data_IF_746561413551
#
_entry.id   IF_746561413551
#
_cell.length_a   1.000
_cell.length_b   1.000
_cell.length_c   1.000
_cell.angle_alpha   90.00
_cell.angle_beta   90.00
_cell.angle_gamma   90.00
#
_symmetry.space_group_name_H-M   'P 1'
#
loop_
_entity.id
_entity.type
_entity.pdbx_description
1 polymer ?
#
# COMPACT_ATOMS: atom_id res chain seq x y z
N UNK A 1 -68.54 -7.60 6.74
CA UNK A 1 -67.44 -7.96 5.32
C UNK A 1 -66.32 -6.75 6.00
N UNK A 2 -65.36 -7.43 6.62
CA UNK A 2 -64.44 -6.60 7.32
C UNK A 2 -62.66 -7.14 6.42
N UNK A 3 -61.68 -6.60 5.21
CA UNK A 3 -61.46 -6.85 4.91
C UNK A 3 -59.73 -6.06 5.61
N UNK A 4 -58.70 -7.42 6.17
CA UNK A 4 -58.10 -7.39 7.29
C UNK A 4 -56.90 -6.65 5.86
N UNK A 5 -55.98 -5.77 5.50
CA UNK A 5 -54.73 -5.41 4.81
C UNK A 5 -53.87 -5.91 5.60
N UNK A 6 -53.40 -6.91 5.16
CA UNK A 6 -51.75 -7.64 5.63
C UNK A 6 -50.98 -7.09 5.02
N UNK A 7 -50.23 -5.74 5.46
CA UNK A 7 -49.03 -4.42 4.97
C UNK A 7 -47.86 -5.53 5.09
N UNK A 8 -47.26 -6.48 4.75
CA UNK A 8 -46.10 -6.98 4.65
C UNK A 8 -44.95 -5.83 4.37
N UNK A 9 -44.79 -5.48 5.28
CA UNK A 9 -43.16 -4.87 5.44
C UNK A 9 -42.34 -5.73 5.11
N UNK A 10 -41.78 -5.69 3.75
CA UNK A 10 -40.24 -6.09 3.59
C UNK A 10 -39.62 -5.26 4.02
N UNK A 11 -38.71 -5.43 5.40
CA UNK A 11 -37.48 -4.65 5.78
C UNK A 11 -36.36 -5.45 4.83
N UNK A 12 -36.67 -4.56 3.75
CA UNK A 12 -34.37 -4.81 2.71
C UNK A 12 -34.10 -4.11 4.13
N UNK A 13 -33.56 -5.46 4.47
CA UNK A 13 -31.70 -5.19 5.53
C UNK A 13 -30.93 -5.07 4.05
N UNK A 14 -30.74 -3.88 4.07
CA UNK A 14 -29.63 -3.77 3.39
C UNK A 14 -28.27 -4.08 4.27
N UNK A 15 -27.73 -5.24 3.41
CA UNK A 15 -26.59 -6.05 4.37
C UNK A 15 -25.46 -5.22 3.89
N UNK A 16 -25.16 -4.20 4.49
CA UNK A 16 -23.75 -3.88 4.30
C UNK A 16 -22.81 -5.52 4.31
N UNK A 17 -22.71 -5.56 2.78
CA UNK A 17 -21.72 -6.47 2.32
C UNK A 17 -20.13 -6.18 3.45
N UNK A 18 -20.30 -6.72 4.86
CA UNK A 18 -18.95 -7.06 5.25
C UNK A 18 -18.19 -7.44 4.52
N UNK A 19 -17.34 -6.85 4.25
CA UNK A 19 -16.04 -7.42 3.48
C UNK A 19 -15.51 -8.81 4.09
N UNK A 20 -15.96 -9.92 3.18
CA UNK A 20 -15.21 -11.11 3.72
C UNK A 20 -13.82 -11.89 3.61
N UNK A 21 -13.14 -10.55 2.76
CA UNK A 21 -11.73 -10.22 2.68
C UNK A 21 -11.22 -10.96 3.95
N UNK A 22 -11.73 -11.56 5.63
CA UNK A 22 -10.55 -11.76 6.94
C UNK A 22 -10.97 -13.48 6.44
N UNK A 23 -12.17 -13.78 5.75
CA UNK A 23 -12.32 -15.60 5.68
C UNK A 23 -11.29 -15.84 4.60
N UNK A 24 -10.26 -15.23 4.20
CA UNK A 24 -9.58 -15.65 2.92
C UNK A 24 -8.22 -16.18 3.84
N UNK A 25 -7.95 -15.74 5.24
CA UNK A 25 -6.87 -15.61 5.64
C UNK A 25 -6.34 -16.78 6.38
N UNK A 26 -5.02 -17.43 6.21
CA UNK A 26 -4.72 -18.11 7.22
C UNK A 26 -5.12 -18.08 8.94
N UNK A 27 -5.19 -19.12 9.33
CA UNK A 27 -5.32 -18.84 11.15
C UNK A 27 -4.48 -18.41 11.31
N UNK A 28 -3.31 -19.06 11.24
CA UNK A 28 -2.09 -18.40 11.82
C UNK A 28 -1.41 -17.19 11.40
N UNK A 29 -2.51 -16.08 10.80
CA UNK A 29 -1.80 -15.14 11.02
C UNK A 29 -1.75 -14.28 11.86
N UNK A 30 -0.17 -13.90 12.05
CA UNK A 30 0.49 -12.86 12.96
C UNK A 30 0.22 -11.24 12.16
N UNK A 31 0.69 -11.23 10.74
CA UNK A 31 0.77 -9.84 10.51
C UNK A 31 -0.27 -9.32 9.51
N UNK A 32 -1.25 -8.40 9.56
CA UNK A 32 -1.98 -7.82 8.82
C UNK A 32 -1.84 -6.48 8.26
N UNK A 33 -1.86 -6.45 6.94
CA UNK A 33 -2.01 -4.97 6.46
C UNK A 33 -2.99 -4.59 5.62
N UNK A 34 -3.86 -3.67 5.95
CA UNK A 34 -4.91 -3.56 5.18
C UNK A 34 -4.00 -1.71 4.20
N UNK A 35 -5.18 -1.79 3.05
CA UNK A 35 -4.83 -0.34 2.71
C UNK A 35 -5.85 -0.27 1.47
N UNK A 36 -6.70 0.98 1.84
CA UNK A 36 -7.94 1.41 1.27
C UNK A 36 -7.61 2.55 -0.28
N UNK A 37 -7.42 1.31 -0.74
CA UNK A 37 -6.98 2.07 -2.28
C UNK A 37 -8.06 3.48 -2.56
N UNK A 38 -9.03 2.81 -3.06
CA UNK A 38 -10.11 3.83 -3.34
C UNK A 38 -9.96 5.02 -2.75
N UNK A 39 -9.89 5.14 -1.43
CA UNK A 39 -10.46 6.10 -0.78
C UNK A 39 -8.88 7.19 -0.74
N UNK A 40 -7.84 6.53 -0.75
CA UNK A 40 -6.79 6.99 -0.61
C UNK A 40 -6.08 7.43 -2.36
N UNK A 41 -6.57 7.14 -3.26
CA UNK A 41 -6.83 7.64 -5.09
C UNK A 41 -7.93 9.05 -4.43
N UNK A 42 -8.73 8.45 -3.69
CA UNK A 42 -10.20 9.73 -4.16
C UNK A 42 -9.69 11.03 -2.94
N UNK A 43 -8.92 11.13 -2.17
CA UNK A 43 -7.99 11.82 -1.37
C UNK A 43 -7.68 13.16 -2.01
N UNK A 44 -8.35 14.26 -1.02
CA UNK A 44 -7.50 15.72 -1.90
C UNK A 44 -6.18 15.74 -2.24
N UNK A 45 -5.40 15.00 -1.15
CA UNK A 45 -3.76 15.01 -0.47
C UNK A 45 -3.54 14.70 -2.03
N UNK A 46 -3.88 13.05 -2.27
CA UNK A 46 -3.31 12.26 -3.36
C UNK A 46 -3.63 12.82 -4.97
N UNK A 47 -4.56 13.42 -5.14
CA UNK A 47 -5.21 14.09 -6.23
C UNK A 47 -4.55 15.73 -6.69
N UNK A 48 -3.89 16.39 -5.34
CA UNK A 48 -3.35 17.37 -5.58
C UNK A 48 -1.87 16.86 -6.06
N UNK A 49 -1.10 16.22 -5.05
CA UNK A 49 -0.62 15.27 -5.39
C UNK A 49 0.47 14.72 -6.37
N UNK A 50 -0.75 14.27 -7.14
CA UNK A 50 -0.61 13.57 -8.58
C UNK A 50 -0.96 14.66 -9.86
N UNK A 51 -1.61 15.92 -9.95
CA UNK A 51 -1.87 16.49 -11.01
C UNK A 51 -0.72 17.14 -11.56
N UNK A 52 0.79 17.21 -11.00
CA UNK A 52 1.65 16.85 -11.94
C UNK A 52 2.14 16.04 -12.58
N UNK A 53 2.38 14.65 -11.89
CA UNK A 53 3.59 13.40 -12.34
C UNK A 53 2.59 12.14 -12.16
N UNK A 54 1.00 11.90 -12.21
CA UNK A 54 0.53 11.52 -12.90
C UNK A 54 0.64 10.55 -11.67
N UNK A 55 -0.68 10.06 -11.47
CA UNK A 55 -0.95 8.44 -10.68
C UNK A 55 0.24 7.64 -10.22
N UNK A 56 0.25 7.04 -11.23
CA UNK A 56 1.15 5.63 -11.66
C UNK A 56 2.12 6.21 -10.72
N UNK A 57 3.31 7.32 -11.08
CA UNK A 57 4.07 8.18 -10.68
C UNK A 57 4.10 8.07 -8.58
N UNK A 58 2.83 8.72 -8.41
CA UNK A 58 2.85 8.58 -7.21
C UNK A 58 2.65 7.70 -5.78
N UNK A 59 2.30 6.27 -7.35
CA UNK A 59 1.90 4.98 -6.50
C UNK A 59 3.68 4.29 -6.57
N UNK A 60 4.28 4.51 -7.61
CA UNK A 60 5.76 3.97 -7.77
C UNK A 60 6.41 4.53 -6.41
N UNK A 61 6.09 6.00 -5.71
CA UNK A 61 6.67 6.25 -5.19
C UNK A 61 6.20 6.04 -3.33
N UNK A 62 4.65 5.54 -3.39
CA UNK A 62 3.98 5.54 -1.97
C UNK A 62 3.43 4.10 -2.09
N UNK A 63 5.01 3.35 -2.45
CA UNK A 63 4.80 2.04 -3.24
C UNK A 63 3.90 0.98 -2.12
N UNK A 64 3.40 0.27 -2.42
CA UNK A 64 2.68 -1.00 -1.62
C UNK A 64 3.77 -1.55 -0.34
N UNK A 65 3.21 -1.97 0.81
CA UNK A 65 4.40 -2.56 1.42
C UNK A 65 5.03 -3.70 0.53
N UNK A 66 5.21 -3.99 -0.40
CA UNK A 66 5.58 -4.94 -1.20
C UNK A 66 6.79 -4.43 -2.02
N UNK A 67 7.03 -3.03 -2.07
CA UNK A 67 8.14 -2.55 -2.65
C UNK A 67 9.27 -2.77 -2.56
N UNK A 68 10.59 -3.65 -2.77
CA UNK A 68 11.30 -4.05 -2.38
C UNK A 68 11.23 -5.87 -2.17
N UNK A 69 10.09 -6.02 -2.42
CA UNK A 69 10.08 -7.44 -2.35
C UNK A 69 10.26 -8.63 -3.76
N UNK A 70 10.88 -9.88 -3.96
CA UNK A 70 10.86 -10.56 -4.95
C UNK A 70 9.23 -10.92 -5.49
N UNK A 71 8.23 -10.89 -4.78
CA UNK A 71 6.74 -10.67 -4.52
C UNK A 71 6.48 -9.61 -5.72
N UNK A 72 6.74 -8.38 -5.66
CA UNK A 72 6.63 -7.10 -6.19
C UNK A 72 6.40 -6.85 -7.12
N UNK A 73 7.65 -7.50 -8.10
CA UNK A 73 7.57 -7.94 -9.67
C UNK A 73 7.27 -8.60 -10.26
N UNK A 74 6.41 -10.22 -9.74
CA UNK A 74 5.79 -11.09 -9.86
C UNK A 74 4.14 -10.38 -10.06
N UNK A 75 4.22 -9.34 -9.20
CA UNK A 75 2.45 -8.91 -8.45
C UNK A 75 2.86 -7.94 -10.36
N UNK A 76 3.19 -7.33 -10.40
CA UNK A 76 3.07 -6.64 -11.56
C UNK A 76 2.99 -7.34 -12.82
N UNK A 77 3.46 -8.84 -12.70
CA UNK A 77 3.28 -9.45 -14.23
C UNK A 77 2.18 -10.07 -13.91
N UNK A 78 1.54 -10.52 -12.82
CA UNK A 78 0.66 -11.39 -12.57
C UNK A 78 -0.98 -10.53 -13.09
N UNK A 79 -0.71 -9.63 -12.16
CA UNK A 79 -1.86 -8.33 -12.65
C UNK A 79 -1.98 -7.66 -13.65
N UNK A 80 -0.67 -7.85 -14.78
CA UNK A 80 -0.32 -7.20 -16.43
C UNK A 80 -1.61 -8.58 -17.44
N UNK A 81 -1.16 -10.01 -16.84
CA UNK A 81 -1.83 -10.90 -17.25
C UNK A 81 -3.03 -11.55 -16.99
N UNK A 82 -3.32 -10.80 -15.32
CA UNK A 82 -5.16 -10.32 -15.37
C UNK A 82 -5.81 -10.05 -15.92
N UNK A 83 -4.90 -8.53 -16.74
CA UNK A 83 -5.78 -7.73 -17.32
C UNK A 83 -6.30 -6.77 -16.40
N UNK A 84 -5.78 -6.59 -15.40
CA UNK A 84 -6.43 -5.60 -14.51
C UNK A 84 -5.55 -4.13 -14.72
N UNK A 85 -6.32 -3.07 -13.90
CA UNK A 85 -5.36 -1.85 -13.56
C UNK A 85 -5.97 -2.09 -12.23
N UNK A 86 -5.01 -2.61 -11.04
CA UNK A 86 -4.73 -1.75 -10.12
C UNK A 86 -5.36 -0.67 -9.14
N UNK A 87 -4.98 0.69 -10.21
CA UNK A 87 -5.67 1.73 -9.81
C UNK A 87 -7.01 2.11 -9.87
N UNK A 88 -8.06 1.48 -10.98
CA UNK A 88 -9.27 1.34 -11.27
C UNK A 88 -10.44 0.65 -10.84
N UNK A 89 -9.66 -0.93 -10.66
CA UNK A 89 -10.04 -2.12 -10.18
C UNK A 89 -10.38 -2.68 -8.92
N UNK A 90 -9.29 -2.39 -8.49
CA UNK A 90 -9.13 -2.55 -6.81
C UNK A 90 -9.58 -1.53 -6.20
N UNK A 91 -10.33 -1.96 -4.87
CA UNK A 91 -10.66 -0.81 -4.04
C UNK A 91 -9.93 -0.73 -2.18
N UNK A 92 -9.97 -1.75 -2.16
CA UNK A 92 -8.94 -2.47 -0.87
C UNK A 92 -8.11 -3.75 -1.35
N UNK A 93 -6.74 -3.75 -1.07
CA UNK A 93 -6.03 -5.00 -0.28
C UNK A 93 -5.90 -5.32 1.20
N UNK A 94 -5.97 -6.59 1.62
CA UNK A 94 -5.85 -7.23 2.44
C UNK A 94 -4.43 -8.17 2.70
N UNK A 95 -3.41 -7.45 3.55
CA UNK A 95 -1.68 -8.57 3.24
C UNK A 95 -2.10 -9.16 4.34
N UNK A 96 -1.62 -10.19 4.44
CA UNK A 96 -1.86 -11.07 5.33
C UNK A 96 -0.41 -12.35 5.32
N UNK A 97 0.45 -12.41 6.74
CA UNK A 97 1.58 -13.33 6.70
C UNK A 97 1.71 -13.76 8.25
N UNK A 98 2.04 -15.27 8.48
CA UNK A 98 2.19 -15.74 9.69
C UNK A 98 3.88 -15.26 10.23
N UNK A 99 4.26 -14.48 9.78
CA UNK A 99 5.60 -13.48 10.15
C UNK A 99 6.56 -14.36 10.33
N UNK A 100 6.63 -15.51 10.64
CA UNK A 100 7.58 -16.44 11.01
C UNK A 100 8.55 -17.33 9.45
N UNK A 101 9.83 -17.41 10.24
CA UNK A 101 10.63 -18.05 8.76
C UNK A 101 11.33 -17.34 8.49
N UNK A 102 12.27 -17.81 7.29
CA UNK A 102 13.67 -17.22 6.53
C UNK A 102 12.70 -16.22 5.21
N UNK A 103 11.17 -16.88 4.55
CA UNK A 103 10.86 -16.43 3.87
C UNK A 103 9.26 -16.76 4.20
N UNK A 104 8.63 -16.61 4.69
CA UNK A 104 7.32 -16.75 5.61
C UNK A 104 6.46 -16.30 4.22
N UNK A 105 5.17 -17.53 4.18
CA UNK A 105 4.03 -17.50 2.97
C UNK A 105 3.44 -15.88 2.84
N UNK A 106 3.42 -15.10 2.23
CA UNK A 106 2.65 -13.72 1.87
C UNK A 106 1.36 -14.35 1.50
N UNK A 107 -0.10 -13.92 2.06
CA UNK A 107 -1.09 -13.82 1.14
C UNK A 107 -1.56 -12.77 1.28
N UNK A 108 -2.18 -12.34 -0.36
CA UNK A 108 -2.73 -10.91 -0.65
C UNK A 108 -4.26 -11.52 -0.98
N UNK A 109 -5.38 -10.31 -0.33
CA UNK A 109 -6.62 -10.61 -0.79
C UNK A 109 -6.95 -9.71 -1.33
N UNK A 110 -7.55 -9.34 -2.37
CA UNK A 110 -8.11 -7.93 -2.77
C UNK A 110 -9.52 -7.86 -3.47
N UNK A 111 -10.12 -6.55 -2.94
CA UNK A 111 -11.78 -6.07 -3.01
C UNK A 111 -11.58 -5.05 -3.94
N UNK A 112 -12.64 -5.41 -5.19
CA UNK A 112 -12.37 -4.39 -6.45
C UNK A 112 -13.94 -4.93 -7.36
N UNK A 113 -13.46 -4.85 -8.69
CA UNK A 113 -14.40 -4.39 -9.51
C UNK A 113 -13.84 -5.63 -10.86
N UNK A 114 -14.00 -6.60 -11.02
CA UNK A 114 -13.06 -7.51 -11.93
C UNK A 114 -13.57 -8.09 -12.90
N UNK A 115 -13.22 -8.44 -14.50
CA UNK A 115 -14.13 -9.34 -15.37
C UNK A 115 -13.76 -10.51 -15.47
N UNK A 116 -14.10 -11.26 -14.39
CA UNK A 116 -14.29 -12.81 -14.61
C UNK A 116 -14.20 -13.32 -15.80
N UNK A 117 -14.66 -13.16 -16.66
CA UNK A 117 -15.10 -13.46 -18.00
C UNK A 117 -13.91 -13.74 -18.66
N UNK A 118 -12.75 -12.48 -18.60
CA UNK A 118 -11.86 -12.01 -18.94
C UNK A 118 -10.67 -12.67 -18.76
N UNK A 119 -10.43 -13.14 -17.19
CA UNK A 119 -9.79 -13.52 -16.38
C UNK A 119 -10.03 -15.07 -16.59
N UNK A 120 -10.99 -15.73 -16.85
CA UNK A 120 -11.34 -17.34 -16.67
C UNK A 120 -11.16 -17.65 -18.08
N UNK A 121 -11.18 -16.92 -19.16
CA UNK A 121 -10.42 -17.46 -20.44
C UNK A 121 -8.99 -17.99 -20.69
N UNK A 122 -8.21 -17.20 -20.00
CA UNK A 122 -6.60 -17.65 -19.68
C UNK A 122 -5.75 -18.55 -18.68
N UNK A 123 -7.10 -18.99 -17.37
CA UNK A 123 -6.84 -19.04 -16.53
C UNK A 123 -6.86 -20.84 -16.59
N UNK A 124 -6.07 -21.23 -15.24
CA UNK A 124 -6.73 -22.74 -15.19
C UNK A 124 -7.85 -22.97 -13.85
N UNK A 125 -8.34 -24.43 -13.91
CA UNK A 125 -9.25 -24.19 -12.08
C UNK A 125 -8.96 -25.11 -11.38
N UNK A 126 -9.18 -24.73 -9.84
CA UNK A 126 -9.17 -25.51 -8.86
C UNK A 126 -10.46 -25.12 -8.11
N UNK A 127 -10.86 -26.49 -7.65
CA UNK A 127 -12.39 -26.44 -7.52
C UNK A 127 -13.37 -25.59 -7.97
N UNK A 128 -13.44 -25.77 -9.00
CA UNK A 128 -14.20 -24.62 -9.64
C UNK A 128 -13.83 -22.79 -9.75
N UNK A 129 -12.81 -22.83 -9.20
CA UNK A 129 -12.27 -21.03 -9.08
C UNK A 129 -11.28 -21.26 -10.07
N UNK A 130 -11.65 -20.18 -11.16
CA UNK A 130 -10.15 -19.81 -11.98
C UNK A 130 -9.27 -19.32 -11.48
N UNK A 131 -7.69 -19.76 -11.88
CA UNK A 131 -6.30 -19.60 -11.14
C UNK A 131 -5.44 -18.84 -12.91
N UNK A 132 -4.57 -18.18 -12.35
CA UNK A 132 -3.88 -17.69 -13.41
C UNK A 132 -2.79 -17.90 -12.70
N UNK A 133 -1.68 -18.58 -13.01
CA UNK A 133 -0.26 -18.87 -12.88
C UNK A 133 1.17 -18.07 -13.79
N UNK A 134 2.06 -17.39 -12.78
CA UNK A 134 2.93 -16.78 -13.67
C UNK A 134 3.57 -17.59 -14.14
N UNK A 135 4.60 -17.37 -15.17
CA UNK A 135 5.17 -17.99 -15.76
C UNK A 135 6.10 -19.21 -15.51
N UNK A 136 6.41 -20.16 -15.96
CA UNK A 136 7.11 -21.05 -15.82
C UNK A 136 8.49 -20.98 -14.55
N UNK A 137 8.03 -21.65 -13.39
CA UNK A 137 9.31 -21.05 -12.64
C UNK A 137 8.96 -20.19 -11.38
N UNK A 138 7.69 -19.15 -11.62
CA UNK A 138 7.21 -18.61 -10.85
C UNK A 138 6.18 -19.63 -9.23
N UNK A 139 6.24 -19.29 -8.36
CA UNK A 139 5.52 -19.75 -7.49
C UNK A 139 4.32 -18.96 -7.13
N UNK A 140 4.35 -17.35 -8.46
CA UNK A 140 3.14 -16.78 -7.76
C UNK A 140 1.99 -17.04 -8.60
N UNK A 141 0.86 -17.04 -8.27
CA UNK A 141 -0.48 -17.75 -8.67
C UNK A 141 -1.63 -15.83 -8.08
N UNK A 142 -2.94 -15.96 -9.12
CA UNK A 142 -3.76 -15.15 -8.75
C UNK A 142 -5.25 -15.89 -8.85
N UNK A 143 -5.58 -16.53 -8.25
CA UNK A 143 -7.58 -16.35 -8.37
C UNK A 143 -8.49 -15.31 -8.06
N UNK A 144 -9.49 -15.72 -8.99
CA UNK A 144 -10.90 -15.11 -8.84
C UNK A 144 -12.11 -15.66 -8.07
N UNK A 145 -12.44 -15.59 -7.12
CA UNK A 145 -13.50 -15.96 -6.39
C UNK A 145 -14.71 -15.21 -7.12
N UNK A 146 -14.92 -14.22 -7.55
CA UNK A 146 -16.20 -13.44 -7.99
C UNK A 146 -15.65 -12.36 -8.40
N UNK A 147 -16.65 -11.46 -9.32
CA UNK A 147 -15.95 -10.34 -10.03
C UNK A 147 -16.03 -9.29 -8.50
N UNK A 148 -16.21 -9.99 -7.61
CA UNK A 148 -15.06 -8.26 -6.41
C UNK A 148 -14.17 -9.24 -5.33
N UNK A 149 -13.56 -10.44 -5.56
CA UNK A 149 -12.67 -10.67 -4.59
C UNK A 149 -11.57 -11.67 -5.37
N UNK A 150 -10.30 -11.08 -5.47
CA UNK A 150 -8.93 -11.97 -6.20
C UNK A 150 -8.58 -11.92 -4.32
N UNK A 151 -7.52 -13.83 -4.72
CA UNK A 151 -6.40 -13.89 -3.64
C UNK A 151 -5.22 -13.97 -4.47
N UNK A 152 -3.95 -13.77 -3.49
CA UNK A 152 -2.87 -13.77 -4.84
C UNK A 152 -1.91 -14.19 -3.64
N UNK A 153 -0.74 -15.09 -4.07
CA UNK A 153 0.09 -15.41 -2.91
C UNK A 153 0.66 -16.96 -3.74
N UNK A 154 1.53 -17.55 -2.91
CA UNK A 154 1.99 -18.70 -3.36
C UNK A 154 0.83 -19.51 -3.70
N UNK A 155 1.17 -20.57 -4.73
CA UNK A 155 -0.21 -21.89 -5.32
C UNK A 155 -0.57 -22.33 -3.74
N UNK A 156 0.15 -22.87 -3.39
CA UNK A 156 0.01 -24.00 -2.33
C UNK A 156 -0.92 -22.60 -1.57
N UNK A 157 -0.82 -21.94 -0.82
CA UNK A 157 -0.93 -20.91 -0.07
C UNK A 157 -3.03 -20.22 -1.41
N UNK A 158 -2.89 -19.61 -1.74
CA UNK A 158 -4.26 -19.28 -2.54
C UNK A 158 -4.90 -20.41 -2.54
N UNK A 159 -4.66 -22.05 -3.04
CA UNK A 159 -5.16 -23.44 -2.99
C UNK A 159 -5.87 -23.43 -0.98
N UNK A 160 -5.11 -23.04 -0.12
CA UNK A 160 -5.46 -22.93 0.91
C UNK A 160 -6.44 -22.65 1.18
N UNK A 161 -6.78 -21.00 0.83
CA UNK A 161 -7.08 -20.12 0.89
C UNK A 161 -9.08 -20.33 0.18
N UNK A 162 -8.99 -21.56 -1.01
CA UNK A 162 -10.01 -21.61 -1.43
C UNK A 162 -10.44 -22.44 -0.91
N UNK A 163 -10.09 -23.71 0.04
CA UNK A 163 -10.64 -24.60 0.59
C UNK A 163 -10.85 -24.36 1.73
N UNK A 164 -10.79 -23.28 2.27
CA UNK A 164 -11.13 -22.34 3.65
C UNK A 164 -12.21 -21.38 3.10
N UNK A 165 -13.11 -21.22 1.92
CA UNK A 165 -14.23 -20.58 1.83
C UNK A 165 -15.20 -21.23 1.87
N UNK A 166 -15.80 -20.47 3.11
CA UNK A 166 -17.13 -20.85 3.46
C UNK A 166 -17.09 -22.06 4.38
N UNK A 167 -15.78 -22.35 5.22
CA UNK A 167 -15.40 -23.91 6.29
C UNK A 167 -15.76 -22.73 7.49
N UNK A 168 -15.90 -21.83 7.74
CA UNK A 168 -15.89 -21.41 9.03
C UNK A 168 -14.26 -21.20 9.86
N UNK A 169 -13.06 -21.34 8.84
CA UNK A 169 -11.93 -21.44 9.43
C UNK A 169 -10.90 -20.52 9.47
N UNK A 170 -11.68 -19.13 9.24
CA UNK A 170 -11.08 -17.61 9.24
C UNK A 170 -10.51 -17.41 10.18
N UNK A 171 -9.86 -16.03 10.65
CA UNK A 171 -9.12 -15.41 11.89
C UNK A 171 -9.99 -15.86 12.69
N UNK A 172 -9.68 -15.64 14.14
CA UNK A 172 -10.75 -15.68 14.95
C UNK A 172 -11.29 -14.10 15.35
N UNK A 173 -12.47 -15.02 15.97
CA UNK A 173 -13.81 -13.58 15.89
C UNK A 173 -13.01 -11.69 16.62
N UNK A 174 -11.95 -12.26 17.82
CA UNK A 174 -11.30 -10.98 17.91
C UNK A 174 -10.45 -10.45 16.90
N UNK A 175 -10.08 -10.94 15.63
CA UNK A 175 -8.78 -10.47 15.16
C UNK A 175 -9.79 -9.72 14.07
N UNK A 176 -10.79 -10.54 13.78
CA UNK A 176 -11.95 -9.94 12.60
C UNK A 176 -12.66 -8.70 13.53
N UNK A 177 -12.65 -8.50 14.23
CA UNK A 177 -13.07 -6.90 15.30
C UNK A 177 -11.55 -6.24 15.44
N UNK A 178 -10.83 -6.34 15.37
CA UNK A 178 -10.11 -5.71 15.64
C UNK A 178 -9.23 -5.34 13.83
N UNK A 179 -9.32 -5.69 13.20
CA UNK A 179 -9.17 -6.02 11.43
C UNK A 179 -10.46 -4.34 11.17
N UNK A 180 -11.87 -4.92 11.82
CA UNK A 180 -12.92 -3.82 11.09
C UNK A 180 -12.47 -2.43 11.98
N UNK A 181 -12.11 -2.60 13.29
CA UNK A 181 -11.83 -1.53 13.74
C UNK A 181 -10.85 -0.71 12.93
N UNK A 182 -10.00 -1.09 12.74
CA UNK A 182 -8.66 -0.26 12.13
C UNK A 182 -9.24 0.15 10.37
N UNK A 183 -9.86 -0.62 10.41
CA UNK A 183 -9.94 -0.52 8.81
C UNK A 183 -11.67 0.64 8.70
N UNK A 184 -12.29 0.93 9.47
CA UNK A 184 -13.35 2.03 9.52
C UNK A 184 -12.40 3.25 10.10
N UNK A 185 -11.13 3.49 10.53
CA UNK A 185 -10.52 5.14 10.82
C UNK A 185 -9.91 5.07 10.15
N UNK A 186 -8.90 3.80 9.37
CA UNK A 186 -7.84 4.22 8.63
C UNK A 186 -8.07 3.73 7.37
N UNK A 187 -7.13 4.42 6.28
CA UNK A 187 -6.71 4.42 4.78
C UNK A 187 -5.81 3.15 4.76
N UNK A 188 -4.56 3.17 5.49
CA UNK A 188 -3.53 2.12 5.68
C UNK A 188 -3.53 1.85 7.08
N UNK A 189 -3.88 0.58 7.17
CA UNK A 189 -3.51 0.12 8.55
C UNK A 189 -3.15 -1.33 8.74
N UNK A 190 -2.38 -1.37 10.15
CA UNK A 190 -1.76 -2.97 10.34
C UNK A 190 -1.48 -2.96 11.41
N UNK A 191 -1.62 -4.55 11.97
CA UNK A 191 -1.48 -5.14 13.00
C UNK A 191 -0.09 -6.29 12.87
N UNK A 192 0.11 -6.70 14.10
CA UNK A 192 1.17 -8.03 14.29
C UNK A 192 1.33 -8.05 15.89
N UNK A 193 1.36 -9.70 15.86
CA UNK A 193 1.63 -10.22 17.42
C UNK A 193 2.95 -10.83 16.90
N UNK A 194 3.88 -11.61 18.20
CA UNK A 194 4.59 -12.11 18.46
C UNK A 194 5.80 -12.00 17.19
N UNK A 195 5.98 -10.85 16.85
CA UNK A 195 7.70 -10.54 15.69
C UNK A 195 8.45 -10.74 16.61
N UNK A 196 8.92 -12.40 16.46
CA UNK A 196 10.56 -12.66 16.60
C UNK A 196 11.47 -12.73 15.49
N UNK A 197 12.19 -11.63 15.31
CA UNK A 197 13.03 -11.68 14.28
C UNK A 197 14.10 -12.86 14.49
N UNK A 198 13.78 -13.81 13.40
CA UNK A 198 14.76 -14.97 13.13
C UNK A 198 16.57 -14.61 12.19
N UNK A 199 15.95 -13.29 11.88
CA UNK A 199 16.61 -12.59 10.92
C UNK A 199 17.41 -11.52 11.57
N UNK A 200 19.21 -11.87 11.83
CA UNK A 200 19.78 -11.30 12.67
C UNK A 200 20.31 -9.66 11.84
N UNK A 201 19.02 -9.04 11.22
CA UNK A 201 19.58 -7.45 10.12
C UNK A 201 19.51 -6.34 11.42
N UNK A 202 20.90 -5.97 11.16
CA UNK A 202 20.79 -4.83 11.93
C UNK A 202 19.53 -3.69 12.49
N UNK A 203 19.17 -3.56 10.99
CA UNK A 203 18.11 -2.45 10.81
C UNK A 203 16.64 -2.94 11.41
N UNK A 204 16.62 -3.86 12.35
CA UNK A 204 15.91 -4.40 13.16
C UNK A 204 15.94 -4.80 14.22
N UNK A 205 16.74 -4.10 14.55
CA UNK A 205 17.71 -3.94 16.53
C UNK A 205 16.32 -3.28 16.46
N UNK A 206 15.04 -4.15 17.56
CA UNK A 206 14.19 -3.47 18.64
C UNK A 206 13.06 -3.83 18.24
N UNK A 207 12.63 -4.56 17.24
CA UNK A 207 11.19 -4.99 16.92
C UNK A 207 11.07 -6.80 17.74
N UNK A 208 11.99 -7.26 18.09
CA UNK A 208 12.13 -8.25 18.98
C UNK A 208 11.65 -7.67 20.44
N UNK A 209 11.73 -6.57 20.80
CA UNK A 209 10.98 -6.12 22.08
C UNK A 209 9.50 -5.39 21.86
N UNK A 210 8.97 -5.92 20.93
CA UNK A 210 7.33 -6.07 21.00
C UNK A 210 7.12 -7.14 20.53
N UNK A 211 5.99 -6.82 21.68
CA UNK A 211 4.65 -8.16 21.48
C UNK A 211 3.71 -8.07 20.43
N UNK A 212 3.10 -7.10 20.46
CA UNK A 212 2.14 -6.74 19.77
C UNK A 212 2.27 -5.27 18.99
N UNK A 213 2.08 -4.63 17.90
CA UNK A 213 2.14 -3.40 17.58
C UNK A 213 0.72 -3.45 16.60
N UNK A 214 -0.02 -1.90 16.79
CA UNK A 214 -1.28 -1.76 15.56
C UNK A 214 -0.41 -0.79 15.33
N UNK A 215 -0.87 0.28 13.74
CA UNK A 215 -1.01 1.73 13.46
C UNK A 215 -1.53 1.76 12.14
N UNK A 216 -1.98 2.94 12.26
CA UNK A 216 -2.92 3.84 11.48
C UNK A 216 -2.85 4.74 10.93
N UNK A 217 -2.97 4.97 9.59
CA UNK A 217 -2.74 6.10 8.75
C UNK A 217 -4.09 6.44 8.08
N UNK A 218 -4.22 7.95 8.11
CA UNK A 218 -5.47 8.33 7.17
C UNK A 218 -5.23 9.64 6.85
N UNK A 219 -5.28 9.90 5.16
CA UNK A 219 -5.12 10.75 4.24
C UNK A 219 -6.20 11.77 3.78
N UNK A 220 -7.35 11.58 4.70
CA UNK A 220 -9.16 11.92 4.30
C UNK A 220 -8.96 13.94 4.71
N UNK A 221 -8.13 14.46 5.82
CA UNK A 221 -8.14 15.46 6.36
C UNK A 221 -6.77 15.97 6.41
N UNK A 222 -5.83 15.78 5.37
CA UNK A 222 -4.38 15.54 6.03
C UNK A 222 -3.71 14.44 6.14
N UNK A 223 -2.63 14.57 7.23
CA UNK A 223 -1.74 13.30 7.36
C UNK A 223 -1.93 12.99 8.94
N UNK A 224 -2.41 11.96 9.10
CA UNK A 224 -2.58 11.01 10.46
C UNK A 224 -2.10 9.99 10.79
N UNK A 225 -1.31 9.62 11.21
CA UNK A 225 -0.67 8.77 11.59
C UNK A 225 -0.53 7.98 13.37
N UNK A 226 -1.41 7.49 13.56
CA UNK A 226 -1.21 6.57 15.13
C UNK A 226 -0.63 4.88 15.24
N UNK A 227 0.12 4.98 15.72
CA UNK A 227 0.94 3.75 16.43
C UNK A 227 0.87 3.53 17.52
N UNK A 228 0.61 2.11 17.89
CA UNK A 228 1.03 1.65 19.31
C UNK A 228 1.82 0.01 19.44
N UNK A 229 2.51 0.59 20.44
CA UNK A 229 3.61 -1.09 20.70
C UNK A 229 3.54 -1.40 22.04
N UNK A 230 3.13 -2.90 22.07
CA UNK A 230 3.18 -3.25 23.26
C UNK A 230 4.40 -4.00 23.19
N UNK A 231 5.45 -3.22 24.16
CA UNK A 231 6.36 -4.22 25.00
C UNK A 231 6.52 -5.18 25.91
N UNK A 232 7.29 -6.40 25.11
CA UNK A 232 7.37 -7.54 25.96
C UNK A 232 8.05 -7.45 27.73
N UNK A 233 8.51 -6.13 27.92
CA UNK A 233 9.37 -6.16 29.47
C UNK A 233 9.34 -4.70 29.58
N UNK A 234 9.18 -4.15 30.69
CA UNK A 234 8.93 -2.45 31.03
C UNK A 234 10.81 -2.28 30.50
N UNK A 235 11.61 -2.81 30.38
CA UNK A 235 13.22 -2.55 29.80
C UNK A 235 12.65 -2.30 28.42
N UNK A 236 12.21 -2.99 27.47
CA UNK A 236 11.49 -2.86 26.22
C UNK A 236 10.86 -1.81 25.95
N UNK A 237 10.04 -1.32 26.74
CA UNK A 237 9.08 0.14 26.98
C UNK A 237 9.98 1.01 27.08
N UNK A 238 11.20 1.17 28.01
CA UNK A 238 11.74 1.92 28.13
C UNK A 238 12.64 2.31 26.66
N UNK A 239 13.18 1.66 26.36
CA UNK A 239 13.56 1.59 25.02
C UNK A 239 13.20 1.98 23.93
N UNK A 240 12.01 1.74 23.72
CA UNK A 240 10.88 1.95 22.65
C UNK A 240 10.72 3.59 22.99
N UNK A 241 10.31 4.15 24.01
CA UNK A 241 10.16 5.22 24.11
C UNK A 241 11.23 6.65 24.04
N UNK A 242 12.54 5.38 24.52
CA UNK A 242 14.09 6.60 24.17
C UNK A 242 14.09 6.69 22.38
N UNK A 243 13.70 5.28 22.22
CA UNK A 243 13.85 5.50 20.26
C UNK A 243 13.06 6.08 19.55
N UNK A 244 11.65 7.05 20.38
CA UNK A 244 10.50 7.30 19.77
C UNK A 244 10.79 8.93 20.45
N UNK A 245 11.15 9.53 21.29
CA UNK A 245 11.73 10.47 21.76
C UNK A 245 12.92 10.94 20.67
N UNK A 246 13.91 9.99 20.49
CA UNK A 246 15.06 10.28 19.75
C UNK A 246 14.47 10.94 18.50
N UNK A 247 13.52 9.91 18.13
CA UNK A 247 12.75 10.49 16.64
C UNK A 247 12.07 11.68 16.35
N UNK A 248 11.36 12.07 18.13
CA UNK A 248 10.78 13.33 18.33
C UNK A 248 12.12 14.69 17.85
N UNK A 249 13.14 14.57 18.46
CA UNK A 249 14.34 15.58 18.11
C UNK A 249 14.57 15.12 17.17
N UNK A 250 14.57 14.71 16.36
CA UNK A 250 15.34 14.31 14.75
C UNK A 250 14.17 15.09 14.25
N UNK A 251 13.13 14.82 13.84
CA UNK A 251 11.94 15.35 13.23
C UNK A 251 11.79 17.43 13.90
N UNK A 252 12.06 17.46 15.10
CA UNK A 252 11.94 19.01 15.59
C UNK A 252 13.27 19.89 14.81
N UNK A 253 14.29 19.24 14.29
CA UNK A 253 15.23 19.72 13.42
C UNK A 253 15.42 19.88 12.09
N UNK A 254 14.26 19.19 11.29
CA UNK A 254 13.62 19.14 10.59
C UNK A 254 12.70 20.88 9.84
N UNK A 255 13.03 21.46 8.51
CA UNK A 255 12.27 22.83 8.23
C UNK A 255 10.77 22.04 8.13
N UNK A 256 10.17 23.02 8.83
CA UNK A 256 8.11 22.57 8.65
C UNK A 256 8.17 21.87 9.78
N UNK A 257 9.16 21.53 10.88
CA UNK A 257 8.84 20.83 11.81
C UNK A 257 7.43 21.41 13.12
N UNK A 258 7.52 22.60 12.61
CA UNK A 258 6.06 23.35 14.00
C UNK A 258 4.69 23.13 13.06
N UNK A 259 4.74 22.50 12.07
CA UNK A 259 3.78 22.18 11.22
C UNK A 259 3.09 20.44 11.65
N UNK A 260 4.29 19.47 12.38
CA UNK A 260 4.36 18.16 12.52
C UNK A 260 3.42 18.34 13.77
N UNK A 261 2.47 18.35 14.73
CA UNK A 261 1.71 17.45 15.75
C UNK A 261 2.49 16.08 16.24
N UNK A 262 3.38 15.81 16.93
CA UNK A 262 3.68 14.41 17.44
C UNK A 262 3.79 14.57 18.46
N UNK A 263 2.92 13.33 19.50
CA UNK A 263 2.37 13.17 20.53
C UNK A 263 2.84 11.89 20.95
N UNK A 264 3.49 11.52 22.27
CA UNK A 264 4.12 9.92 22.40
C UNK A 264 3.97 10.05 24.24
N UNK A 265 3.21 9.01 24.20
CA UNK A 265 2.84 8.57 25.37
C UNK A 265 3.58 7.04 26.03
N UNK A 266 3.21 6.81 26.77
CA UNK A 266 3.95 5.19 27.54
C UNK A 266 2.77 5.11 28.38
N UNK A 267 1.72 3.91 28.57
CA UNK A 267 1.31 3.57 29.41
C UNK A 267 0.73 2.14 29.51
N UNK A 268 0.90 1.34 30.80
CA UNK A 268 1.39 0.29 30.93
C UNK A 268 2.41 -0.76 30.04
N UNK A 269 3.34 0.01 29.82
CA UNK A 269 4.00 -0.94 29.17
C UNK A 269 3.87 -0.65 26.79
N UNK A 270 3.19 -0.04 27.11
CA UNK A 270 2.26 0.52 25.68
C UNK A 270 2.77 1.65 25.26
N UNK A 271 3.98 1.92 24.11
CA UNK A 271 3.90 3.05 23.72
C UNK A 271 3.43 2.92 22.61
N UNK A 272 2.68 4.57 22.99
CA UNK A 272 1.79 5.23 21.54
C UNK A 272 2.32 6.46 21.29
N UNK A 273 2.07 6.70 19.57
CA UNK A 273 2.64 7.71 19.14
C UNK A 273 1.17 8.28 18.23
N UNK A 274 1.15 9.60 18.40
CA UNK A 274 0.24 10.09 17.62
C UNK A 274 0.66 11.25 16.61
N UNK A 275 0.99 11.04 15.30
CA UNK A 275 1.39 12.37 14.30
C UNK A 275 0.61 12.71 13.54
N UNK A 276 0.17 14.39 13.21
CA UNK A 276 -0.36 14.99 12.46
C UNK A 276 -0.28 16.15 11.93
N UNK A 277 -0.53 16.25 10.62
CA UNK A 277 -0.01 17.40 9.69
C UNK A 277 -1.59 17.80 9.29
N UNK A 278 -2.25 19.21 8.87
CA UNK A 278 -2.92 19.46 8.48
C UNK A 278 -2.81 19.67 6.81
N UNK A 279 -4.11 19.81 6.20
CA UNK A 279 -3.81 19.91 4.99
C UNK A 279 -3.52 20.50 3.95
N UNK A 280 -3.51 22.01 4.84
CA UNK A 280 -3.28 23.50 4.34
C UNK A 280 -1.38 23.24 4.77
N UNK A 281 -0.98 22.26 5.93
CA UNK A 281 0.61 22.58 5.89
C UNK A 281 1.03 21.42 4.83
N UNK A 282 0.46 20.56 4.52
CA UNK A 282 0.91 19.40 3.71
C UNK A 282 0.97 19.96 2.20
N UNK A 283 -0.22 20.52 1.98
CA UNK A 283 0.03 21.62 0.32
C UNK A 283 1.13 23.00 0.55
N UNK A 284 1.26 23.84 1.68
CA UNK A 284 2.29 24.49 2.02
C UNK A 284 3.93 23.84 1.32
N UNK A 285 3.77 22.61 1.70
CA UNK A 285 5.30 21.82 1.84
C UNK A 285 5.25 21.17 0.59
N UNK A 286 4.12 20.79 -0.09
CA UNK A 286 4.22 20.36 -1.72
C UNK A 286 4.57 21.51 -2.07
N UNK A 287 3.74 22.59 -2.43
CA UNK A 287 4.40 23.75 -2.93
C UNK A 287 5.70 24.00 -3.36
N UNK A 288 5.82 24.36 -1.59
CA UNK A 288 7.26 24.38 -1.51
C UNK A 288 8.71 23.39 -2.12
N UNK A 289 8.36 22.11 -2.04
CA UNK A 289 8.84 21.18 -2.99
C UNK A 289 9.11 21.40 -3.90
N UNK A 290 7.73 21.71 -5.16
CA UNK A 290 7.29 21.80 -6.28
C UNK A 290 8.82 22.97 -6.51
N UNK A 291 8.27 23.98 -6.01
CA UNK A 291 9.50 25.47 -6.06
C UNK A 291 10.65 24.80 -5.97
N UNK A 292 11.40 24.47 -4.80
CA UNK A 292 12.64 24.10 -4.68
C UNK A 292 12.78 23.26 -6.42
N UNK A 293 12.34 22.13 -6.62
CA UNK A 293 12.37 21.35 -7.56
C UNK A 293 12.56 21.46 -8.93
N UNK A 294 11.90 23.03 -9.35
CA UNK A 294 11.86 23.68 -10.39
C UNK A 294 12.80 24.57 -10.57
N UNK A 295 13.34 25.36 -9.17
CA UNK A 295 14.45 26.01 -9.31
C UNK A 295 16.25 25.19 -9.42
N UNK A 296 16.16 23.97 -8.70
CA UNK A 296 17.13 22.69 -9.33
C UNK A 296 16.98 22.31 -10.57
N UNK A 297 15.91 22.25 -11.05
CA UNK A 297 16.10 22.00 -12.81
C UNK A 297 16.80 22.90 -13.80
N UNK A 298 15.82 24.21 -13.38
CA UNK A 298 16.79 25.55 -13.93
C UNK A 298 18.22 25.69 -14.03
N UNK A 299 18.73 25.45 -12.43
CA UNK A 299 19.71 25.43 -12.54
C UNK A 299 20.50 24.88 -12.99
N UNK A 300 20.16 23.45 -13.30
CA UNK A 300 20.87 22.56 -14.23
C UNK A 300 20.88 21.88 -15.49
N UNK A 301 19.66 23.12 -15.89
CA UNK A 301 20.24 23.38 -17.47
C UNK A 301 21.26 23.77 -18.07
N UNK A 302 21.47 23.11 -19.45
CA UNK A 302 23.00 23.99 -19.44
C UNK A 302 22.37 25.57 -20.50
N UNK A 303 23.87 26.45 -19.88
CA UNK A 303 23.67 27.33 -20.45
C UNK A 303 23.25 27.37 -22.02
N UNK A 304 22.61 28.49 -22.54
CA UNK A 304 22.13 28.41 -24.30
C UNK A 304 23.25 28.63 -24.25
N UNK A 305 23.85 27.56 -25.47
CA UNK A 305 24.89 27.73 -26.14
C UNK A 305 24.94 28.68 -27.73
N UNK A 306 25.41 29.85 -27.48
CA UNK A 306 25.36 30.71 -28.22
C UNK A 306 26.15 29.87 -29.49
N UNK A 307 25.49 30.25 -30.83
CA UNK A 307 25.26 29.66 -32.24
C UNK A 307 26.68 30.56 -32.27
N UNK A 308 28.19 29.58 -32.32
CA UNK A 308 28.68 31.15 -33.17
C UNK A 308 28.55 30.86 -34.72
N UNK A 309 28.02 31.81 -35.12
CA UNK A 309 27.86 32.09 -36.40
C UNK A 309 29.28 32.24 -36.93
N UNK A 310 30.20 31.33 -37.37
CA UNK A 310 31.09 31.03 -38.21
C UNK A 310 31.24 31.85 -39.34
N UNK A 311 31.57 33.06 -39.36
CA UNK A 311 31.62 34.14 -40.86
C UNK A 311 32.61 33.42 -41.51
N UNK A 312 32.50 32.19 -42.34
CA UNK A 312 33.14 31.72 -43.46
C UNK A 312 33.06 32.97 -44.65
N UNK A 313 34.32 33.92 -44.27
CA UNK A 313 34.66 34.46 -45.55
C UNK A 313 35.24 33.22 -46.77
N UNK A 314 34.17 33.23 -47.67
CA UNK A 314 34.30 32.58 -48.58
C UNK A 314 35.27 32.71 -49.81
N UNK A 315 36.34 32.28 -49.78
CA UNK A 315 37.19 32.69 -51.31
C UNK A 315 36.78 31.92 -52.39
N UNK A 316 36.40 33.04 -53.10
CA UNK A 316 35.40 32.45 -54.30
C UNK A 316 36.76 31.90 -55.38
N UNK A 317 36.73 30.39 -55.75
CA UNK A 317 37.47 30.35 -56.91
C UNK A 317 36.74 30.34 -58.16
N UNK A 318 36.97 31.23 -59.13
CA UNK A 318 36.55 30.89 -60.15
C UNK A 318 36.46 29.29 -61.23
N UNK A 319 35.90 28.98 -61.97
CA UNK A 319 36.31 27.76 -62.81
C UNK A 319 36.24 28.70 -64.24
N UNK A 320 37.90 27.76 -64.55
CA UNK A 320 38.50 28.49 -65.62
C UNK A 320 39.37 27.65 -66.14
N UNK A 321 39.42 26.68 -67.36
CA UNK A 321 40.46 26.52 -68.52
C UNK A 321 40.15 24.99 -68.44
N UNK A 322 39.98 24.44 -69.21
CA UNK A 322 40.25 23.01 -70.19
C UNK A 322 41.82 23.27 -70.84
N UNK A 323 42.96 23.09 -70.87
CA UNK A 323 43.57 22.09 -71.97
C UNK A 323 44.85 21.35 -71.90
N UNK A 324 45.13 20.77 -73.19
CA UNK A 324 44.88 20.12 -73.80
C UNK A 324 44.89 18.46 -73.58
#
# INVERSE_FOLDING_TARGET
MKYCAFVLLLAARAFCAESALPDFLPPGTKIMIGVQLRHILESSLVQTATAGAGAAAAMNSAALPLSGTPMAADWQKLVGLAGFDPLKDIDEVLIATPGQGQNPPVLLVAHGNFNLERFSANADSYHSVPMLRSAKGSKGTIALFDASTAVLGDVAEVQKAIDRRGSGRGPGASLAAAVNALRSRYDIWGFGTGISNQTKQPSQQGLDSIDQFQFGISVSHGLELSAEAHARTAEDAAKLMQSAQFLRMMMAQQPGAEAVKLDIQEDHGTVKLALAISEEELKKAMEAQKLAQAARNKAAAPPPQTRQVNGGTGTMMLPGAKRP
#
